data_IF_838433701158
#
_entry.id   IF_838433701158
#
_cell.length_a   1.000
_cell.length_b   1.000
_cell.length_c   1.000
_cell.angle_alpha   90.00
_cell.angle_beta   90.00
_cell.angle_gamma   90.00
#
_symmetry.space_group_name_H-M   'P 1'
#
loop_
_entity.id
_entity.type
_entity.pdbx_description
1 polymer ?
#
# COMPACT_ATOMS: atom_id res chain seq x y z
N UNK A 1 7.81 -3.71 21.16
CA UNK A 1 9.29 -4.05 21.86
C UNK A 1 10.34 -4.08 21.53
N UNK A 2 11.03 -3.43 21.52
CA UNK A 2 12.25 -3.86 20.20
C UNK A 2 13.08 -4.76 21.00
N UNK A 3 13.05 -6.35 19.96
CA UNK A 3 13.91 -7.46 20.66
C UNK A 3 15.55 -7.03 19.80
N UNK A 4 15.97 -6.10 20.69
CA UNK A 4 17.29 -5.72 20.56
C UNK A 4 18.30 -6.90 20.36
N UNK A 5 17.93 -7.97 20.58
CA UNK A 5 18.56 -9.34 20.43
C UNK A 5 18.61 -9.59 18.73
N UNK A 6 17.59 -9.21 17.95
CA UNK A 6 17.39 -9.01 16.65
C UNK A 6 16.79 -7.83 15.73
N UNK A 7 17.94 -6.92 15.66
CA UNK A 7 17.66 -5.56 15.00
C UNK A 7 17.37 -5.71 13.56
N UNK A 8 16.49 -4.87 12.72
CA UNK A 8 16.60 -5.07 11.68
C UNK A 8 17.33 -4.59 10.31
N UNK A 9 17.51 -4.96 9.61
CA UNK A 9 18.44 -5.25 8.67
C UNK A 9 18.04 -4.91 7.14
N UNK A 10 18.81 -4.14 6.45
CA UNK A 10 17.99 -3.79 4.92
C UNK A 10 18.95 -4.32 4.03
N UNK A 11 19.02 -5.03 3.07
CA UNK A 11 19.30 -5.05 1.30
C UNK A 11 18.73 -4.52 0.30
N UNK A 12 19.47 -4.02 -0.39
CA UNK A 12 19.09 -3.01 -1.51
C UNK A 12 19.25 -3.70 -2.56
N UNK A 13 18.66 -3.78 -3.50
CA UNK A 13 18.77 -4.90 -4.88
C UNK A 13 18.67 -3.43 -5.85
N UNK A 14 19.52 -2.98 -6.89
CA UNK A 14 19.32 -1.94 -7.55
C UNK A 14 18.71 -2.98 -8.95
N UNK A 15 17.45 -2.84 -9.41
CA UNK A 15 17.09 -3.47 -10.60
C UNK A 15 15.99 -2.43 -11.46
N UNK A 16 16.94 -1.97 -12.35
CA UNK A 16 15.93 -0.63 -12.74
C UNK A 16 14.35 -1.17 -14.00
N UNK A 17 14.78 -2.65 -14.29
CA UNK A 17 13.53 -3.04 -15.21
C UNK A 17 12.17 -2.70 -14.15
N UNK A 18 11.41 -2.02 -14.42
CA UNK A 18 9.98 -2.15 -13.86
C UNK A 18 9.13 -2.92 -13.35
N UNK A 19 9.51 -4.18 -13.75
CA UNK A 19 9.17 -5.40 -13.43
C UNK A 19 10.08 -6.34 -12.73
N UNK A 20 10.04 -6.46 -11.55
CA UNK A 20 10.60 -7.04 -10.44
C UNK A 20 10.30 -8.37 -10.22
N UNK A 21 9.34 -9.08 -10.59
CA UNK A 21 8.49 -10.19 -10.45
C UNK A 21 9.30 -11.37 -10.58
N UNK A 22 10.42 -11.19 -11.44
CA UNK A 22 11.44 -12.44 -12.07
C UNK A 22 12.51 -12.04 -10.26
N UNK A 23 12.75 -10.92 -10.27
CA UNK A 23 13.57 -11.42 -8.87
C UNK A 23 13.42 -11.51 -7.74
N UNK A 24 11.89 -11.04 -6.86
CA UNK A 24 11.39 -11.18 -6.54
C UNK A 24 11.14 -12.97 -6.05
N UNK A 25 10.60 -13.54 -7.16
CA UNK A 25 9.84 -15.37 -6.85
C UNK A 25 11.31 -16.01 -7.10
N UNK A 26 12.07 -15.77 -8.13
CA UNK A 26 13.61 -16.23 -8.16
C UNK A 26 14.81 -16.34 -7.82
N UNK A 27 14.71 -15.09 -6.86
CA UNK A 27 15.79 -14.83 -6.05
C UNK A 27 15.93 -14.67 -4.27
N UNK A 28 14.75 -13.91 -4.42
CA UNK A 28 14.08 -13.12 -2.90
C UNK A 28 13.25 -14.37 -2.35
N UNK A 29 12.28 -14.92 -3.02
CA UNK A 29 11.75 -15.86 -2.26
C UNK A 29 12.27 -17.20 -1.73
N UNK A 30 13.49 -17.90 -2.74
CA UNK A 30 14.04 -18.80 -2.28
C UNK A 30 15.13 -18.92 -1.49
N UNK A 31 16.08 -17.37 -1.16
CA UNK A 31 16.49 -16.70 -0.22
C UNK A 31 16.12 -16.82 0.98
N UNK A 32 14.99 -16.48 1.19
CA UNK A 32 13.94 -16.54 2.55
C UNK A 32 13.99 -17.97 2.85
N UNK A 33 13.45 -18.66 2.01
CA UNK A 33 13.48 -20.27 2.33
C UNK A 33 14.77 -20.62 2.83
N UNK A 34 15.85 -20.44 2.08
CA UNK A 34 17.30 -21.15 2.75
C UNK A 34 17.46 -20.12 3.82
N UNK A 35 17.51 -19.41 3.90
CA UNK A 35 17.47 -18.48 5.31
C UNK A 35 16.83 -19.22 6.55
N UNK A 36 15.84 -19.73 6.08
CA UNK A 36 14.73 -20.10 7.43
C UNK A 36 14.59 -19.58 8.47
N UNK A 37 15.00 -20.22 9.95
CA UNK A 37 15.07 -19.24 11.10
C UNK A 37 15.71 -18.37 11.50
N UNK A 38 16.92 -18.36 10.58
CA UNK A 38 18.19 -17.44 10.66
C UNK A 38 17.36 -15.96 10.80
N UNK A 39 16.37 -15.67 10.04
CA UNK A 39 15.38 -14.85 9.82
C UNK A 39 14.29 -14.82 10.10
N UNK A 40 14.04 -13.60 10.65
CA UNK A 40 12.46 -13.33 11.46
C UNK A 40 11.97 -11.81 10.63
N UNK A 41 10.48 -12.23 10.93
CA UNK A 41 9.58 -11.23 9.82
C UNK A 41 10.24 -10.76 8.37
N UNK A 42 10.48 -11.60 7.40
CA UNK A 42 11.04 -11.05 6.37
C UNK A 42 10.16 -10.29 5.44
N UNK A 43 10.50 -8.98 5.28
CA UNK A 43 9.21 -8.15 4.00
C UNK A 43 10.72 -7.47 2.88
N UNK A 44 10.04 -7.73 1.85
CA UNK A 44 9.87 -6.69 0.95
C UNK A 44 9.34 -5.74 0.06
N UNK A 45 9.86 -4.60 -0.09
CA UNK A 45 9.52 -3.22 -0.77
C UNK A 45 9.90 -2.84 -1.87
N UNK A 46 9.10 -2.28 -2.94
CA UNK A 46 9.59 -1.72 -4.17
C UNK A 46 9.76 0.02 -3.87
N UNK A 47 11.23 0.25 -4.26
CA UNK A 47 11.11 1.81 -3.89
C UNK A 47 12.17 2.65 -5.29
N UNK A 48 12.14 3.69 -4.60
CA UNK A 48 12.59 4.61 -5.84
C UNK A 48 14.24 5.29 -5.71
N UNK A 49 14.25 5.91 -4.37
CA UNK A 49 15.13 7.05 -4.03
C UNK A 49 16.68 5.99 -4.48
N UNK A 50 17.68 6.97 -5.54
CA UNK A 50 18.57 6.78 -5.45
C UNK A 50 18.60 5.46 -6.75
N UNK A 51 17.37 5.20 -7.60
CA UNK A 51 17.31 4.34 -8.99
C UNK A 51 16.48 3.25 -8.48
N UNK A 52 15.62 3.39 -8.84
CA UNK A 52 14.75 2.04 -8.64
C UNK A 52 14.99 0.62 -8.74
N UNK A 53 14.54 0.34 -7.48
CA UNK A 53 15.55 -1.18 -6.34
C UNK A 53 14.02 -1.91 -5.59
N UNK A 54 14.27 -2.71 -4.99
CA UNK A 54 14.21 -3.54 -4.13
C UNK A 54 14.91 -3.11 -2.93
N UNK A 55 14.17 -3.02 -1.97
CA UNK A 55 14.29 -3.29 -0.54
C UNK A 55 14.03 -4.61 0.36
N UNK A 56 14.89 -5.28 0.64
CA UNK A 56 14.81 -6.59 1.30
C UNK A 56 15.15 -6.45 3.01
N UNK A 57 14.15 -6.55 3.78
CA UNK A 57 13.83 -5.90 5.13
C UNK A 57 14.02 -7.82 6.04
N UNK A 58 14.76 -7.66 6.70
CA UNK A 58 15.28 -8.76 7.55
C UNK A 58 15.65 -8.59 9.35
N UNK A 59 15.04 -9.44 10.03
CA UNK A 59 14.74 -9.10 11.41
C UNK A 59 16.35 -10.44 11.91
N UNK A 60 17.56 -10.24 12.22
CA UNK A 60 18.52 -11.07 12.81
C UNK A 60 19.07 -10.34 13.92
N UNK A 61 19.82 -10.97 14.44
CA UNK A 61 20.98 -10.86 15.34
C UNK A 61 22.15 -10.46 14.75
N UNK A 62 23.01 -9.75 15.38
CA UNK A 62 23.92 -9.00 14.25
C UNK A 62 25.25 -9.62 13.54
N UNK A 63 25.37 -10.65 14.99
CA UNK A 63 26.74 -12.01 14.45
C UNK A 63 25.98 -12.86 13.28
N UNK A 64 24.44 -13.04 13.16
CA UNK A 64 24.12 -13.84 12.48
C UNK A 64 24.04 -12.90 11.04
N UNK A 65 23.56 -11.38 11.08
CA UNK A 65 23.41 -10.93 9.90
C UNK A 65 25.17 -10.91 9.34
N UNK A 66 25.89 -10.69 9.61
CA UNK A 66 27.05 -10.50 9.19
C UNK A 66 27.92 -11.27 8.53
N UNK A 67 27.69 -12.78 10.00
CA UNK A 67 28.63 -13.64 9.28
C UNK A 67 28.31 -14.68 8.52
N UNK A 68 26.58 -14.80 8.42
CA UNK A 68 25.98 -15.38 7.84
C UNK A 68 25.15 -15.41 6.47
N UNK A 69 23.86 -14.01 6.95
CA UNK A 69 23.01 -13.75 5.91
C UNK A 69 23.33 -12.63 5.23
N UNK A 70 24.25 -12.05 5.76
CA UNK A 70 24.86 -11.25 4.42
C UNK A 70 25.44 -11.59 3.31
N UNK A 71 26.19 -12.40 3.60
CA UNK A 71 27.36 -13.23 2.07
C UNK A 71 26.32 -13.99 1.40
N UNK A 72 25.60 -15.14 2.48
CA UNK A 72 24.74 -15.97 1.51
C UNK A 72 23.98 -14.95 0.93
N UNK A 73 22.93 -13.81 1.13
CA UNK A 73 22.17 -13.30 0.37
C UNK A 73 22.58 -13.07 -0.79
N UNK A 74 23.88 -11.85 -0.28
CA UNK A 74 24.67 -11.55 -1.71
C UNK A 74 25.23 -12.31 -2.34
N UNK A 75 25.53 -13.73 -2.32
CA UNK A 75 25.90 -14.26 -3.14
C UNK A 75 25.05 -15.21 -4.09
N UNK A 76 23.19 -15.07 -3.43
CA UNK A 76 22.48 -15.41 -4.02
C UNK A 76 21.78 -14.28 -5.30
N UNK A 77 21.65 -13.53 -4.34
CA UNK A 77 21.26 -12.50 -5.48
C UNK A 77 22.37 -11.56 -6.54
N UNK A 78 23.67 -11.62 -5.91
CA UNK A 78 24.32 -11.60 -7.19
C UNK A 78 24.87 -12.62 -8.55
N UNK A 79 24.01 -13.83 -8.23
CA UNK A 79 23.96 -14.50 -9.03
C UNK A 79 22.82 -14.35 -9.77
N UNK A 80 21.79 -14.12 -9.26
CA UNK A 80 20.65 -14.11 -10.43
C UNK A 80 20.88 -12.29 -11.24
N UNK A 81 21.30 -11.85 -10.45
CA UNK A 81 21.63 -10.56 -11.24
C UNK A 81 22.88 -10.66 -12.34
N UNK A 82 23.94 -11.55 -12.15
CA UNK A 82 24.91 -11.98 -13.46
C UNK A 82 23.83 -12.71 -14.55
N UNK A 83 22.84 -13.70 -14.22
CA UNK A 83 22.38 -14.19 -15.14
C UNK A 83 21.28 -13.80 -15.32
N UNK A 84 20.44 -12.77 -14.90
CA UNK A 84 18.96 -12.02 -14.87
C UNK A 84 19.72 -10.56 -15.15
N UNK A 85 20.07 -10.13 -15.51
CA UNK A 85 20.80 -8.37 -15.52
C UNK A 85 19.37 -7.62 -16.02
N UNK A 86 19.02 -6.83 -15.07
CA UNK A 86 18.17 -5.49 -15.74
C UNK A 86 19.13 -4.59 -17.18
N UNK A 87 18.13 -4.55 -18.05
CA UNK A 87 18.22 -3.91 -19.30
C UNK A 87 18.18 -2.72 -19.48
N UNK A 88 17.17 -1.76 -18.62
CA UNK A 88 16.59 -1.02 -18.24
C UNK A 88 17.79 0.19 -18.85
N UNK A 89 17.28 1.66 -19.49
CA UNK A 89 18.45 2.44 -19.51
C UNK A 89 17.20 3.69 -19.09
N UNK A 90 17.82 4.38 -17.90
CA UNK A 90 16.90 5.18 -17.36
C UNK A 90 17.88 6.61 -17.17
N UNK A 91 17.40 7.57 -17.71
CA UNK A 91 17.52 9.05 -17.59
C UNK A 91 17.46 9.19 -16.36
N UNK A 92 18.85 9.43 -15.53
CA UNK A 92 18.49 10.04 -13.90
C UNK A 92 18.17 11.89 -13.71
N UNK A 93 18.28 12.56 -15.03
CA UNK A 93 18.35 14.15 -15.04
C UNK A 93 16.81 14.16 -15.11
N UNK A 94 16.43 13.60 -16.63
CA UNK A 94 14.55 13.03 -16.26
C UNK A 94 13.66 12.98 -15.95
N UNK A 95 14.38 11.75 -14.29
CA UNK A 95 13.81 11.60 -13.30
C UNK A 95 13.50 12.64 -12.46
N UNK A 96 14.38 13.66 -12.17
CA UNK A 96 14.97 14.37 -11.15
C UNK A 96 13.49 14.96 -10.26
N UNK A 97 13.08 15.38 -11.39
CA UNK A 97 11.85 16.43 -10.49
C UNK A 97 10.79 15.73 -10.19
N UNK A 98 10.58 14.49 -10.40
CA UNK A 98 9.49 13.71 -10.46
C UNK A 98 10.25 12.95 -8.64
N UNK A 99 11.90 12.37 -8.49
CA UNK A 99 11.80 12.43 -7.66
C UNK A 99 11.80 13.43 -6.46
N UNK A 100 12.16 14.55 -6.42
CA UNK A 100 12.10 15.56 -5.76
C UNK A 100 10.48 15.81 -5.16
N UNK A 101 9.39 15.55 -5.77
CA UNK A 101 7.91 15.84 -5.82
C UNK A 101 7.68 14.64 -5.35
N UNK A 102 8.29 13.04 -5.15
CA UNK A 102 8.18 12.03 -4.70
C UNK A 102 8.59 12.39 -2.71
N UNK A 103 10.18 12.74 -3.39
CA UNK A 103 10.46 13.11 -1.81
C UNK A 103 10.08 13.98 -0.56
N UNK A 104 9.26 15.14 -1.06
CA UNK A 104 8.70 15.91 -0.37
C UNK A 104 7.47 15.09 -0.11
N UNK A 105 6.42 14.62 -1.23
CA UNK A 105 5.49 13.63 -0.89
C UNK A 105 4.98 12.70 0.74
N UNK A 106 6.47 12.02 0.13
CA UNK A 106 6.77 10.86 1.41
C UNK A 106 7.54 10.97 2.44
N UNK A 107 7.76 12.28 2.41
CA UNK A 107 8.46 12.76 3.22
C UNK A 107 10.05 12.07 3.65
N UNK A 108 10.36 11.72 2.85
CA UNK A 108 11.88 10.80 2.26
C UNK A 108 12.98 12.42 2.42
N UNK A 109 13.94 12.13 3.24
CA UNK A 109 14.71 13.18 3.98
C UNK A 109 16.45 12.24 2.79
N UNK A 110 16.66 11.24 2.89
CA UNK A 110 17.76 10.88 2.27
C UNK A 110 18.24 11.48 0.46
N UNK A 111 19.63 11.00 0.56
CA UNK A 111 20.14 11.90 -1.02
C UNK A 111 19.08 11.31 -1.65
N UNK A 112 19.31 11.87 -2.93
CA UNK A 112 18.15 11.49 -4.16
C UNK A 112 19.37 10.83 -5.41
N UNK A 113 20.84 11.41 -4.76
CA UNK A 113 22.12 11.60 -6.01
C UNK A 113 23.47 10.91 -5.03
N UNK A 114 24.34 10.49 -5.73
CA UNK A 114 24.22 9.91 -6.85
C UNK A 114 23.31 8.42 -7.15
N UNK A 115 22.95 7.92 -7.92
CA UNK A 115 22.03 6.71 -7.92
C UNK A 115 23.59 6.36 -8.20
N UNK A 116 22.40 4.50 -7.47
CA UNK A 116 23.68 3.55 -7.59
C UNK A 116 23.81 2.89 -9.26
N UNK A 117 24.49 2.34 -9.25
CA UNK A 117 24.46 1.25 -11.03
C UNK A 117 23.59 0.49 -10.83
N UNK A 118 22.92 0.61 -11.92
CA UNK A 118 21.81 -0.75 -11.81
C UNK A 118 22.57 -2.27 -11.75
N UNK A 119 21.80 -3.74 -11.23
CA UNK A 119 22.16 -4.63 -11.20
C UNK A 119 23.25 -4.44 -10.25
N UNK A 120 23.20 -3.58 -8.74
CA UNK A 120 24.27 -3.99 -7.54
C UNK A 120 23.17 -4.20 -6.78
N UNK A 121 24.15 -4.66 -5.39
CA UNK A 121 23.99 -4.80 -4.30
C UNK A 121 24.34 -3.65 -3.08
N UNK A 122 23.58 -3.42 -2.59
CA UNK A 122 23.73 -2.06 -1.48
C UNK A 122 23.23 -2.96 -0.18
N UNK A 123 23.94 -2.55 0.60
CA UNK A 123 23.52 -3.03 2.34
C UNK A 123 23.62 -1.12 2.77
N UNK A 124 22.77 -0.85 3.19
CA UNK A 124 22.00 0.50 3.75
C UNK A 124 21.04 0.14 5.03
N UNK A 125 21.40 1.54 5.92
CA UNK A 125 20.74 0.92 7.19
C UNK A 125 19.26 0.89 7.21
N UNK A 126 18.47 0.30 7.69
CA UNK A 126 17.38 -0.25 8.36
C UNK A 126 16.22 1.69 8.32
N UNK A 127 15.50 1.73 7.10
CA UNK A 127 14.80 2.89 7.55
C UNK A 127 13.40 2.75 8.08
N UNK A 128 13.21 3.41 9.63
CA UNK A 128 11.91 2.49 10.01
C UNK A 128 10.99 3.57 9.79
N UNK A 129 11.18 4.88 9.43
CA UNK A 129 9.94 5.77 8.70
C UNK A 129 9.25 6.30 10.11
N UNK A 130 9.91 6.25 11.58
CA UNK A 130 9.20 6.45 12.56
C UNK A 130 9.21 8.37 12.64
N UNK A 131 9.30 8.66 12.03
CA UNK A 131 9.82 10.62 11.76
C UNK A 131 8.39 10.30 10.87
N UNK A 132 7.70 9.66 10.20
CA UNK A 132 6.58 9.81 9.10
C UNK A 132 5.13 9.14 10.20
N UNK A 133 5.66 8.01 10.95
CA UNK A 133 4.83 7.30 11.99
C UNK A 133 4.95 7.35 13.36
N UNK A 134 5.22 8.81 13.89
CA UNK A 134 5.13 8.93 14.93
C UNK A 134 5.33 8.52 16.12
N UNK A 135 5.58 7.12 16.09
CA UNK A 135 5.99 6.24 17.11
C UNK A 135 6.57 5.20 16.63
N UNK A 136 7.18 4.07 17.73
CA UNK A 136 7.79 2.54 17.33
C UNK A 136 6.80 1.49 16.95
N UNK A 137 5.46 1.67 17.88
CA UNK A 137 4.49 0.89 18.19
C UNK A 137 4.22 0.66 16.55
N UNK A 138 3.57 2.04 16.11
CA UNK A 138 2.93 1.95 14.67
C UNK A 138 4.37 1.05 13.81
N UNK A 139 5.77 1.86 13.55
CA UNK A 139 6.65 1.01 13.26
C UNK A 139 6.70 -0.32 13.15
N UNK A 140 6.64 -1.31 14.65
CA UNK A 140 6.60 -2.79 14.74
C UNK A 140 5.32 -3.21 14.48
N UNK A 141 4.16 -2.70 14.52
CA UNK A 141 3.05 -3.14 13.30
C UNK A 141 3.19 -3.12 12.23
N UNK A 142 3.44 -2.35 11.45
CA UNK A 142 3.11 -2.14 10.21
C UNK A 142 4.51 -3.24 9.61
N UNK A 143 5.66 -3.03 10.48
CA UNK A 143 6.41 -4.31 9.68
C UNK A 143 6.42 -5.40 10.09
N UNK A 144 5.39 -5.71 11.32
CA UNK A 144 5.07 -7.17 11.49
C UNK A 144 3.74 -7.50 10.27
N UNK A 145 3.08 -6.64 9.93
CA UNK A 145 1.91 -6.77 8.43
C UNK A 145 2.71 -6.99 7.35
N UNK A 146 3.80 -6.45 7.27
CA UNK A 146 4.43 -6.49 5.95
C UNK A 146 5.54 -7.90 6.18
N UNK A 147 5.94 -8.55 7.19
CA UNK A 147 6.06 -9.79 7.06
C UNK A 147 5.31 -10.90 6.80
N UNK A 148 4.10 -10.42 7.37
CA UNK A 148 2.78 -11.43 7.38
C UNK A 148 2.29 -11.64 6.58
N UNK A 149 2.18 -10.37 5.48
CA UNK A 149 1.55 -10.08 4.27
C UNK A 149 2.65 -10.86 2.99
N UNK A 150 4.08 -11.30 3.66
CA UNK A 150 5.09 -11.53 2.70
C UNK A 150 4.80 -12.84 2.00
N UNK A 151 3.53 -13.99 2.26
CA UNK A 151 4.03 -15.03 1.68
C UNK A 151 2.52 -14.78 0.66
N UNK A 152 1.88 -14.12 1.21
CA UNK A 152 0.37 -13.45 0.36
C UNK A 152 1.04 -13.11 -1.01
N UNK A 153 2.00 -12.30 -0.99
CA UNK A 153 2.86 -11.67 -2.21
C UNK A 153 3.20 -12.45 -2.95
N UNK A 154 4.35 -13.37 -2.57
CA UNK A 154 4.59 -14.27 -3.27
C UNK A 154 3.71 -15.54 -4.07
N UNK A 155 2.65 -15.70 -3.59
CA UNK A 155 1.74 -16.35 -4.18
C UNK A 155 1.05 -15.77 -4.79
N UNK A 156 0.27 -14.33 -4.70
CA UNK A 156 -0.21 -13.65 -5.79
C UNK A 156 1.31 -13.17 -7.22
N UNK A 157 2.01 -12.75 -6.91
CA UNK A 157 2.82 -12.62 -8.39
C UNK A 157 3.28 -14.02 -8.54
N UNK A 158 3.34 -15.28 -7.87
CA UNK A 158 3.27 -16.28 -8.89
C UNK A 158 2.15 -17.16 -9.96
N UNK A 159 1.10 -16.44 -8.84
CA UNK A 159 -0.38 -16.54 -9.96
C UNK A 159 -0.66 -15.67 -11.11
N UNK A 160 -0.16 -14.37 -11.00
CA UNK A 160 0.33 -13.26 -12.27
C UNK A 160 1.14 -14.16 -13.20
N UNK A 161 2.30 -14.80 -12.61
CA UNK A 161 3.44 -14.91 -13.70
C UNK A 161 2.58 -16.22 -14.59
N UNK A 162 1.80 -16.55 -13.80
CA UNK A 162 1.11 -18.00 -14.32
C UNK A 162 -0.03 -17.72 -15.14
N UNK A 163 -0.58 -16.62 -15.16
CA UNK A 163 -1.68 -16.33 -15.67
C UNK A 163 -3.32 -16.56 -14.85
N UNK A 164 -3.19 -16.80 -13.88
CA UNK A 164 -4.21 -17.63 -13.11
C UNK A 164 -5.04 -16.21 -12.72
N UNK A 165 -4.53 -14.91 -12.37
CA UNK A 165 -4.62 -13.99 -11.76
C UNK A 165 -4.19 -12.70 -12.46
N UNK A 166 -4.55 -11.55 -12.62
CA UNK A 166 -3.95 -10.29 -12.69
C UNK A 166 -3.72 -9.42 -11.68
N UNK A 167 -3.13 -8.65 -11.73
CA UNK A 167 -2.78 -7.47 -10.45
C UNK A 167 -4.05 -6.53 -10.64
N UNK A 168 -4.69 -6.27 -11.48
CA UNK A 168 -6.03 -5.63 -12.30
C UNK A 168 -7.62 -6.36 -11.16
N UNK A 169 -7.48 -7.88 -11.54
CA UNK A 169 -8.66 -8.56 -10.80
C UNK A 169 -8.31 -8.62 -9.20
N UNK A 170 -7.17 -8.60 -9.24
CA UNK A 170 -6.36 -8.91 -7.71
C UNK A 170 -6.98 -7.73 -6.74
N UNK A 171 -6.77 -6.23 -7.22
CA UNK A 171 -6.63 -5.08 -6.67
C UNK A 171 -8.51 -4.97 -6.54
N UNK A 172 -9.07 -5.05 -7.62
CA UNK A 172 -10.89 -4.68 -7.86
C UNK A 172 -11.70 -5.56 -6.45
N UNK A 173 -11.34 -6.92 -6.60
CA UNK A 173 -11.39 -8.19 -5.30
C UNK A 173 -11.09 -7.53 -4.34
N UNK A 174 -10.17 -7.48 -4.22
CA UNK A 174 -9.61 -6.90 -2.42
C UNK A 174 -10.20 -5.71 -1.83
N UNK A 175 -10.25 -4.57 -2.98
CA UNK A 175 -10.46 -3.48 -2.68
C UNK A 175 -12.32 -3.83 -2.48
N UNK A 176 -13.39 -3.92 -3.20
CA UNK A 176 -14.71 -4.44 -3.22
C UNK A 176 -14.72 -4.60 -1.71
N UNK A 177 -14.06 -5.50 -1.48
CA UNK A 177 -14.41 -6.95 -0.55
C UNK A 177 -14.09 -6.01 1.12
N UNK A 178 -13.12 -5.46 1.25
CA UNK A 178 -12.67 -4.25 2.08
C UNK A 178 -13.75 -3.80 2.47
N UNK A 179 -14.13 -3.03 1.46
CA UNK A 179 -15.33 -1.60 1.35
C UNK A 179 -16.29 -2.54 2.08
N UNK A 180 -16.94 -3.75 1.17
CA UNK A 180 -18.27 -3.91 2.07
C UNK A 180 -17.70 -4.98 3.41
N UNK A 181 -16.64 -5.34 4.01
CA UNK A 181 -16.70 -6.53 5.13
C UNK A 181 -16.16 -4.94 6.21
N UNK A 182 -15.33 -4.09 5.78
CA UNK A 182 -14.77 -3.51 6.93
C UNK A 182 -15.57 -2.20 7.49
N UNK A 183 -16.44 -1.77 6.70
CA UNK A 183 -17.41 -0.71 6.94
C UNK A 183 -18.36 -1.08 6.23
N UNK A 184 -19.40 -2.11 6.45
CA UNK A 184 -20.81 -2.67 6.24
C UNK A 184 -21.80 -1.83 6.25
N UNK A 185 -22.96 -2.20 5.20
CA UNK A 185 -22.75 -2.01 3.96
C UNK A 185 -21.55 -1.70 2.94
N UNK A 186 -21.29 -1.95 1.55
CA UNK A 186 -20.37 -1.40 0.75
C UNK A 186 -20.71 -0.02 0.10
N UNK A 187 -22.55 -0.06 0.22
CA UNK A 187 -22.13 1.26 0.35
C UNK A 187 -22.35 2.43 1.48
N UNK A 188 -21.71 2.13 2.47
CA UNK A 188 -20.88 3.31 3.18
C UNK A 188 -19.64 3.13 3.21
N UNK A 189 -18.94 1.61 2.92
CA UNK A 189 -17.59 1.69 2.83
C UNK A 189 -16.94 1.99 1.68
N UNK A 190 -17.50 2.47 0.33
CA UNK A 190 -17.01 3.03 -0.53
C UNK A 190 -16.99 4.68 -0.31
N UNK A 191 -17.13 5.15 0.54
CA UNK A 191 -16.55 6.77 0.87
C UNK A 191 -15.51 6.98 0.86
N UNK A 192 -14.86 5.87 1.65
CA UNK A 192 -13.46 5.83 2.04
C UNK A 192 -12.13 5.84 0.46
N UNK A 193 -12.80 5.03 -0.67
CA UNK A 193 -12.42 4.89 -1.97
C UNK A 193 -13.07 6.27 -2.63
N UNK A 194 -14.39 7.11 -2.57
CA UNK A 194 -14.41 8.17 -3.23
C UNK A 194 -13.12 9.49 -2.41
N UNK A 195 -13.43 9.34 -1.25
CA UNK A 195 -12.29 10.30 -0.55
C UNK A 195 -11.01 10.21 -0.68
N UNK A 196 -10.45 9.14 -1.37
CA UNK A 196 -9.28 8.75 -1.68
C UNK A 196 -8.62 9.19 -3.12
N UNK A 197 -9.36 9.26 -3.84
CA UNK A 197 -9.68 9.46 -5.56
C UNK A 197 -9.32 10.92 -5.24
N UNK A 198 -10.58 11.64 -4.63
CA UNK A 198 -10.80 12.99 -4.81
C UNK A 198 -9.81 13.84 -3.93
N UNK A 199 -9.38 13.00 -2.93
CA UNK A 199 -7.95 13.73 -2.20
C UNK A 199 -6.72 13.90 -3.09
N UNK A 200 -6.55 12.48 -4.02
CA UNK A 200 -5.23 12.53 -4.73
C UNK A 200 -5.72 14.17 -5.85
N UNK A 201 -7.00 13.91 -6.49
CA UNK A 201 -7.31 14.96 -7.81
C UNK A 201 -7.22 16.62 -7.14
N UNK A 202 -7.59 16.22 -5.75
CA UNK A 202 -7.50 17.65 -5.37
C UNK A 202 -6.19 18.52 -4.70
N UNK A 203 -4.84 17.85 -4.97
CA UNK A 203 -3.79 17.93 -4.94
C UNK A 203 -3.13 18.20 -6.51
N UNK A 204 -3.73 18.13 -7.35
CA UNK A 204 -3.78 17.77 -8.88
C UNK A 204 -3.81 19.64 -9.26
N UNK A 205 -2.47 19.86 -10.14
CA UNK A 205 -2.99 21.41 -10.96
C UNK A 205 -3.79 21.00 -11.89
N UNK A 206 -4.17 20.17 -12.72
CA UNK A 206 -5.32 19.65 -13.24
C UNK A 206 -6.44 18.93 -12.71
N UNK A 207 -6.98 19.55 -11.76
CA UNK A 207 -7.84 18.10 -11.28
C UNK A 207 -8.84 17.61 -12.18
N UNK A 208 -9.56 18.83 -13.17
CA UNK A 208 -10.67 18.34 -13.87
C UNK A 208 -10.51 17.52 -14.70
N UNK A 209 -9.21 17.94 -15.85
CA UNK A 209 -8.82 16.88 -16.42
C UNK A 209 -8.41 15.15 -16.19
N UNK A 210 -8.08 14.95 -14.93
CA UNK A 210 -7.47 14.03 -14.07
C UNK A 210 -8.76 13.52 -13.68
N UNK A 211 -9.98 13.90 -13.28
CA UNK A 211 -11.67 13.35 -12.60
C UNK A 211 -12.07 12.94 -14.05
N UNK A 212 -11.90 13.63 -14.81
CA UNK A 212 -12.66 13.08 -16.91
C UNK A 212 -11.75 11.64 -16.98
N UNK A 213 -10.44 12.05 -16.99
CA UNK A 213 -9.55 11.02 -17.32
C UNK A 213 -10.32 9.88 -16.66
N UNK A 214 -9.97 10.12 -15.34
CA UNK A 214 -10.74 8.82 -14.36
C UNK A 214 -12.52 7.68 -14.58
N UNK A 215 -12.99 9.04 -15.28
CA UNK A 215 -14.74 8.62 -15.74
C UNK A 215 -15.17 8.33 -16.62
N UNK A 216 -13.99 8.27 -17.78
CA UNK A 216 -14.11 8.19 -18.90
C UNK A 216 -13.32 6.80 -19.10
N UNK A 217 -12.92 6.73 -18.37
CA UNK A 217 -12.19 4.57 -18.00
C UNK A 217 -13.31 3.91 -17.06
N UNK A 218 -14.22 4.85 -16.79
CA UNK A 218 -15.52 4.76 -15.84
C UNK A 218 -16.40 3.99 -16.98
N UNK A 219 -17.02 4.78 -17.47
CA UNK A 219 -17.69 4.93 -18.10
C UNK A 219 -17.83 3.74 -19.90
N UNK A 220 -16.16 3.82 -20.17
CA UNK A 220 -16.33 2.84 -20.86
C UNK A 220 -16.24 1.25 -20.51
N UNK A 221 -16.56 1.17 -19.05
CA UNK A 221 -16.79 -0.49 -18.69
C UNK A 221 -17.81 -0.33 -17.58
N UNK A 222 -18.82 0.53 -17.36
CA UNK A 222 -19.32 0.71 -16.35
C UNK A 222 -19.87 -0.41 -16.21
N UNK A 223 -20.97 -1.40 -17.17
CA UNK A 223 -21.76 -2.35 -17.28
C UNK A 223 -20.75 -3.73 -16.54
N UNK A 224 -19.37 -3.49 -17.16
CA UNK A 224 -18.92 -4.83 -16.30
C UNK A 224 -18.37 -4.59 -14.69
N UNK A 225 -17.76 -3.12 -14.78
CA UNK A 225 -17.66 -2.58 -13.02
C UNK A 225 -18.93 -2.85 -12.61
N UNK A 226 -20.01 -2.60 -12.79
CA UNK A 226 -21.45 -2.55 -11.27
C UNK A 226 -21.18 -4.28 -11.68
N UNK A 227 -21.33 -4.81 -13.14
CA UNK A 227 -21.63 -6.59 -12.50
C UNK A 227 -20.81 -7.09 -11.41
N UNK A 228 -19.34 -6.74 -11.05
CA UNK A 228 -18.24 -7.40 -10.83
C UNK A 228 -18.77 -6.67 -8.94
N UNK A 229 -18.68 -5.06 -8.74
CA UNK A 229 -19.03 -5.20 -7.49
C UNK A 229 -20.39 -5.62 -6.71
N UNK A 230 -21.38 -6.04 -7.73
CA UNK A 230 -22.59 -6.51 -7.00
C UNK A 230 -22.26 -8.30 -7.01
N UNK A 231 -21.34 -8.71 -7.88
CA UNK A 231 -20.83 -10.51 -8.01
C UNK A 231 -20.45 -10.70 -6.59
N UNK A 232 -19.21 -9.50 -6.41
CA UNK A 232 -18.47 -10.00 -5.45
C UNK A 232 -19.03 -9.80 -3.97
N UNK A 233 -19.86 -8.60 -3.93
CA UNK A 233 -20.63 -8.63 -2.82
C UNK A 233 -21.54 -9.71 -1.94
N UNK A 234 -22.14 -9.76 -3.61
CA UNK A 234 -22.95 -11.52 -3.48
C UNK A 234 -22.68 -12.83 -3.04
N UNK A 235 -21.06 -12.68 -3.33
CA UNK A 235 -20.25 -14.04 -3.37
C UNK A 235 -19.98 -13.83 -1.40
N UNK A 236 -19.59 -12.47 -1.59
CA UNK A 236 -19.45 -12.32 0.06
C UNK A 236 -20.11 -12.87 1.32
N UNK A 237 -21.23 -12.37 1.13
CA UNK A 237 -22.86 -12.50 1.70
C UNK A 237 -23.44 -13.98 1.98
N UNK A 238 -23.15 -14.38 0.60
CA UNK A 238 -23.03 -16.11 0.24
C UNK A 238 -21.69 -17.47 0.72
N UNK A 239 -21.04 -16.59 1.47
CA UNK A 239 -19.85 -17.01 2.80
C UNK A 239 -18.72 -17.43 0.89
N UNK A 240 -19.03 -17.21 -0.11
CA UNK A 240 -18.53 -18.11 -1.43
C UNK A 240 -17.33 -17.30 -1.93
N UNK A 241 -16.72 -16.08 -1.31
CA UNK A 241 -15.20 -15.52 -1.60
C UNK A 241 -14.31 -16.39 -1.81
N UNK A 242 -13.39 -15.99 -2.97
CA UNK A 242 -12.30 -16.46 -3.50
C UNK A 242 -11.33 -16.55 -2.43
N UNK A 243 -10.07 -17.71 -2.42
CA UNK A 243 -9.29 -17.89 -1.50
C UNK A 243 -8.14 -16.70 -1.41
N UNK A 244 -8.15 -16.07 -2.93
CA UNK A 244 -6.92 -15.40 -2.24
C UNK A 244 -7.41 -13.79 -1.59
N UNK A 245 -8.74 -13.17 -1.76
CA UNK A 245 -9.64 -12.54 -1.35
C UNK A 245 -9.60 -13.03 0.32
N UNK A 246 -10.44 -14.44 0.80
CA UNK A 246 -10.79 -14.90 1.86
C UNK A 246 -9.67 -14.77 2.91
N UNK A 247 -7.99 -15.39 2.47
CA UNK A 247 -6.79 -15.38 3.19
C UNK A 247 -6.77 -13.52 3.96
N UNK A 248 -6.74 -12.31 2.76
CA UNK A 248 -6.71 -11.36 3.15
C UNK A 248 -7.14 -10.54 3.87
N UNK A 249 -8.72 -10.97 4.28
CA UNK A 249 -9.76 -10.67 4.90
C UNK A 249 -9.37 -10.68 6.38
N UNK A 250 -8.99 -12.49 6.45
CA UNK A 250 -8.47 -13.09 7.67
C UNK A 250 -7.46 -12.03 8.07
N UNK A 251 -6.35 -11.62 7.43
CA UNK A 251 -5.14 -11.29 7.50
C UNK A 251 -6.15 -9.38 8.26
N UNK A 252 -6.78 -8.48 7.62
CA UNK A 252 -7.20 -7.41 7.95
C UNK A 252 -7.84 -7.75 9.30
N UNK A 253 -8.96 -9.17 9.30
CA UNK A 253 -9.16 -8.65 11.07
C UNK A 253 -8.02 -9.10 12.15
N UNK A 254 -6.97 -9.56 11.70
CA UNK A 254 -6.13 -9.87 12.63
C UNK A 254 -5.33 -8.39 12.68
N UNK A 255 -5.27 -7.85 11.59
CA UNK A 255 -4.53 -6.13 11.55
C UNK A 255 -5.55 -5.32 12.52
N UNK A 256 -6.50 -5.03 12.50
CA UNK A 256 -8.36 -4.46 12.92
C UNK A 256 -8.08 -4.94 14.40
N UNK A 257 -8.13 -6.40 14.75
CA UNK A 257 -8.02 -6.72 16.04
C UNK A 257 -6.57 -6.36 17.24
N UNK A 258 -5.57 -6.37 16.82
CA UNK A 258 -4.35 -6.18 16.88
C UNK A 258 -3.96 -4.70 17.52
N UNK A 259 -4.42 -3.80 16.05
CA UNK A 259 -4.06 -2.34 16.47
C UNK A 259 -5.69 -1.77 17.58
N UNK A 260 -6.81 -2.20 17.38
CA UNK A 260 -7.74 -1.96 18.21
C UNK A 260 -7.78 -1.64 19.83
N UNK A 261 -6.86 -1.94 20.64
CA UNK A 261 -6.38 -1.85 21.85
C UNK A 261 -5.45 -0.97 22.37
N UNK A 262 -4.69 -0.60 20.65
CA UNK A 262 -3.46 0.30 21.13
C UNK A 262 -3.76 1.73 20.56
N UNK A 263 -4.91 1.31 19.51
CA UNK A 263 -5.54 2.66 18.74
C UNK A 263 -6.83 3.19 20.60
N UNK A 264 -7.51 2.60 21.15
CA UNK A 264 -8.12 2.72 22.26
C UNK A 264 -6.81 3.18 23.10
N UNK A 265 -5.87 3.17 23.30
CA UNK A 265 -5.01 3.38 24.77
C UNK A 265 -3.43 4.55 24.39
N UNK A 266 -4.52 4.98 22.73
CA UNK A 266 -3.78 5.97 22.70
C UNK A 266 -1.93 5.62 22.22
N UNK A 267 -2.17 4.73 21.93
CA UNK A 267 -0.27 3.91 21.90
C UNK A 267 0.10 3.83 20.77
N UNK A 268 -0.86 4.14 19.70
CA UNK A 268 -0.58 4.64 18.05
C UNK A 268 -1.75 5.94 17.72
N UNK A 269 -1.07 6.89 16.60
CA UNK A 269 -1.66 7.82 16.57
C UNK A 269 -1.86 7.74 14.99
N UNK A 270 -2.35 7.71 14.57
CA UNK A 270 -2.14 7.84 12.67
C UNK A 270 -2.18 8.94 11.68
N UNK A 271 -3.01 9.89 13.00
CA UNK A 271 -2.69 11.73 12.92
C UNK A 271 -1.83 12.28 13.39
N UNK A 272 -0.68 11.64 13.76
CA UNK A 272 0.44 12.30 14.67
C UNK A 272 1.34 13.00 13.70
N UNK A 273 1.67 12.42 12.53
CA UNK A 273 2.48 12.81 11.64
C UNK A 273 2.37 14.35 11.59
N UNK A 274 3.32 15.06 11.41
CA UNK A 274 3.42 16.68 11.08
C UNK A 274 2.52 16.44 9.83
N UNK A 275 1.90 17.51 9.67
CA UNK A 275 1.77 17.40 8.05
C UNK A 275 2.93 18.79 7.33
N UNK A 276 4.14 18.12 7.05
CA UNK A 276 4.72 19.14 6.22
C UNK A 276 4.34 20.26 6.00
N UNK A 277 4.63 21.03 5.94
CA UNK A 277 4.23 22.56 5.50
C UNK A 277 4.80 22.72 3.79
N UNK A 278 4.39 22.37 2.96
CA UNK A 278 4.84 22.01 1.75
C UNK A 278 3.68 22.38 0.64
N UNK A 279 2.71 21.46 0.48
CA UNK A 279 1.71 21.37 -0.62
C UNK A 279 0.29 21.89 -0.25
N UNK A 280 -0.25 23.16 -0.28
CA UNK A 280 -2.01 23.47 0.28
C UNK A 280 -2.16 22.64 -0.78
N UNK A 281 -3.69 22.10 -0.71
CA UNK A 281 -4.43 21.31 -1.22
C UNK A 281 -5.18 22.43 -1.73
N UNK A 282 -5.30 22.47 -3.23
CA UNK A 282 -4.83 23.21 -4.35
C UNK A 282 -6.90 23.55 -4.48
N UNK A 283 -7.55 22.20 -4.50
CA UNK A 283 -9.16 22.43 -4.52
C UNK A 283 -9.63 21.75 -3.10
N UNK A 284 -10.87 22.79 -3.26
CA UNK A 284 -11.63 21.86 -2.00
C UNK A 284 -12.30 20.47 -2.38
N UNK A 285 -13.29 19.85 -1.47
CA UNK A 285 -13.39 18.68 -1.86
C UNK A 285 -15.34 18.43 -0.97
N UNK A 286 -16.05 19.08 -2.49
CA UNK A 286 -17.69 19.61 -1.40
C UNK A 286 -17.96 18.45 -0.18
N UNK A 287 -18.09 17.30 -0.41
CA UNK A 287 -18.57 16.34 0.54
C UNK A 287 -17.53 16.23 1.84
N UNK A 288 -15.89 16.49 1.54
CA UNK A 288 -15.90 17.21 3.00
C UNK A 288 -15.72 17.92 3.74
N UNK A 289 -15.92 19.29 3.21
CA UNK A 289 -16.42 20.80 3.40
C UNK A 289 -17.98 20.28 4.08
N UNK A 290 -19.17 19.64 3.70
CA UNK A 290 -20.22 19.00 4.43
C UNK A 290 -20.13 18.54 5.70
N UNK A 291 -19.36 17.38 5.79
CA UNK A 291 -18.82 16.95 6.89
C UNK A 291 -17.76 17.21 7.99
N UNK A 292 -16.75 18.15 7.21
CA UNK A 292 -16.23 18.71 8.67
C UNK A 292 -16.56 19.80 9.02
N UNK A 293 -17.77 20.62 8.36
CA UNK A 293 -18.34 21.93 9.16
C UNK A 293 -18.48 22.20 10.48
N UNK A 294 -19.47 21.13 10.91
CA UNK A 294 -18.88 21.21 12.28
C UNK A 294 -18.27 20.20 13.18
N UNK A 295 -17.14 19.96 13.25
CA UNK A 295 -16.27 18.93 13.55
C UNK A 295 -16.93 17.96 14.02
N UNK A 296 -18.29 17.64 14.29
CA UNK A 296 -18.65 16.62 14.72
C UNK A 296 -18.41 15.08 13.66
N UNK A 297 -17.97 15.33 12.40
CA UNK A 297 -17.38 13.68 11.71
C UNK A 297 -16.02 14.14 12.12
N UNK A 298 -15.42 14.59 12.63
CA UNK A 298 -13.79 14.38 12.95
C UNK A 298 -14.17 13.88 14.37
N UNK A 299 -14.60 13.78 15.02
CA UNK A 299 -14.57 13.59 16.88
C UNK A 299 -15.51 11.89 16.39
N UNK A 300 -16.34 12.15 15.97
CA UNK A 300 -17.11 10.97 15.93
C UNK A 300 -16.99 9.64 14.60
N UNK A 301 -16.72 10.10 14.13
CA UNK A 301 -16.10 9.13 12.49
C UNK A 301 -14.46 8.85 12.47
N UNK A 302 -14.04 10.38 12.50
CA UNK A 302 -12.53 10.23 11.83
C UNK A 302 -11.70 9.50 13.16
N UNK A 303 -12.37 9.92 14.39
CA UNK A 303 -11.18 9.75 15.48
C UNK A 303 -11.58 8.47 16.57
N UNK A 304 -12.61 7.80 16.10
CA UNK A 304 -13.25 6.41 16.66
C UNK A 304 -12.09 5.72 16.38
N UNK A 305 -12.48 4.29 17.18
CA UNK A 305 -11.37 3.35 17.29
C UNK A 305 -11.85 2.76 15.84
N UNK A 306 -13.33 1.83 15.53
CA UNK A 306 -13.64 1.47 14.59
C UNK A 306 -13.09 1.37 13.04
N UNK A 307 -13.27 3.52 13.07
CA UNK A 307 -12.58 4.06 11.65
C UNK A 307 -10.64 3.93 11.78
N UNK A 308 -10.05 4.10 12.36
CA UNK A 308 -8.76 4.06 12.71
C UNK A 308 -8.31 2.58 12.56
N UNK A 309 -9.38 1.71 13.21
CA UNK A 309 -8.91 0.38 12.33
C UNK A 309 -9.11 0.06 10.93
N UNK A 310 -9.89 0.57 10.58
CA UNK A 310 -10.49 0.05 8.86
C UNK A 310 -9.42 1.10 8.44
N UNK A 311 -9.09 2.53 8.36
CA UNK A 311 -8.12 3.31 7.91
C UNK A 311 -6.97 2.49 7.70
N UNK A 312 -6.28 1.71 9.22
CA UNK A 312 -5.04 1.35 9.22
C UNK A 312 -5.26 0.03 8.33
N UNK A 313 -5.84 -0.73 8.28
CA UNK A 313 -6.60 -2.03 7.38
C UNK A 313 -6.23 -1.57 5.81
N UNK A 314 -6.95 -0.41 5.74
CA UNK A 314 -7.16 0.00 4.21
C UNK A 314 -5.44 0.45 3.44
N UNK A 315 -4.72 1.27 4.89
CA UNK A 315 -3.33 1.28 4.48
C UNK A 315 -2.81 0.69 3.64
N UNK A 316 -2.66 -0.54 5.18
CA UNK A 316 -2.09 -1.86 5.14
C UNK A 316 -2.40 -2.67 3.47
N UNK A 317 -3.47 -2.65 2.82
CA UNK A 317 -3.79 -3.18 1.34
C UNK A 317 -2.90 -2.18 0.97
N UNK A 318 -3.34 -0.94 0.45
CA UNK A 318 -2.71 -0.22 -0.28
C UNK A 318 -1.40 -0.23 -0.60
N UNK A 319 -0.21 -0.60 0.72
CA UNK A 319 0.99 -0.66 1.04
C UNK A 319 1.28 -2.48 -0.08
N UNK A 320 0.25 -3.31 0.70
CA UNK A 320 0.77 -4.57 -0.06
C UNK A 320 0.27 -4.57 -1.27
N UNK A 321 -0.58 -3.60 -2.05
CA UNK A 321 -0.55 -3.74 -3.46
C UNK A 321 0.53 -2.80 -4.36
N UNK A 322 1.15 -2.04 -3.76
CA UNK A 322 2.16 -1.41 -4.26
C UNK A 322 3.90 -2.04 -3.77
N UNK A 323 3.75 -3.32 -3.01
CA UNK A 323 4.50 -4.72 -3.42
C UNK A 323 4.00 -5.44 -3.77
N UNK A 324 3.03 -4.96 -4.71
CA UNK A 324 2.29 -6.41 -5.93
C UNK A 324 2.85 -5.59 -7.15
N UNK A 325 3.19 -4.50 -7.48
CA UNK A 325 3.69 -3.63 -8.39
C UNK A 325 2.15 -2.68 -8.61
N UNK A 326 1.47 -2.13 -7.98
CA UNK A 326 0.52 -1.85 -8.10
C UNK A 326 1.33 0.00 -8.44
N UNK A 327 0.64 0.79 -9.36
CA UNK A 327 1.16 2.03 -9.26
C UNK A 327 0.58 2.89 -8.41
N UNK A 328 0.93 3.92 -8.01
CA UNK A 328 0.25 4.63 -6.75
C UNK A 328 -0.70 5.45 -8.14
N UNK A 329 -1.32 6.08 -9.16
CA UNK A 329 -2.00 6.20 -9.82
C UNK A 329 -3.09 5.25 -10.15
N UNK A 330 -2.61 3.92 -10.50
CA UNK A 330 -3.20 2.68 -10.90
C UNK A 330 -4.35 2.63 -9.76
N UNK A 331 -3.77 3.23 -8.15
CA UNK A 331 -4.98 2.91 -6.86
C UNK A 331 -5.85 3.89 -6.93
N UNK A 332 -5.74 5.44 -7.10
CA UNK A 332 -6.25 6.29 -7.21
C UNK A 332 -7.68 6.19 -8.41
N UNK A 333 -7.02 5.25 -9.34
CA UNK A 333 -7.93 5.05 -10.72
C UNK A 333 -9.16 4.21 -9.97
N UNK A 334 -8.38 2.77 -9.76
CA UNK A 334 -9.43 1.92 -9.05
C UNK A 334 -10.00 1.93 -7.73
N UNK A 335 -9.84 3.17 -6.56
CA UNK A 335 -10.73 3.56 -6.50
C UNK A 335 -11.84 4.64 -6.70
N UNK A 336 -11.43 5.30 -7.71
CA UNK A 336 -12.41 5.95 -8.59
C UNK A 336 -13.30 5.16 -9.09
N UNK A 337 -12.66 3.99 -9.82
CA UNK A 337 -13.48 3.07 -10.75
C UNK A 337 -15.15 2.25 -9.50
N UNK A 338 -14.21 1.86 -8.56
CA UNK A 338 -15.15 1.14 -7.58
C UNK A 338 -16.42 2.10 -6.59
N UNK A 339 -15.72 3.29 -6.72
CA UNK A 339 -16.61 4.15 -6.01
C UNK A 339 -17.82 4.29 -6.79
N UNK A 340 -17.64 4.93 -8.54
CA UNK A 340 -18.20 5.63 -9.61
C UNK A 340 -19.66 3.94 -9.60
N UNK A 341 -19.15 3.00 -9.48
CA UNK A 341 -19.60 1.77 -9.70
C UNK A 341 -20.70 1.22 -8.63
N UNK A 342 -19.97 1.44 -7.24
CA UNK A 342 -21.14 1.43 -6.04
C UNK A 342 -21.83 2.37 -6.48
N UNK A 343 -22.05 4.06 -6.50
CA UNK A 343 -22.55 5.07 -6.92
C UNK A 343 -23.95 4.76 -7.69
N UNK A 344 -23.54 3.90 -9.12
CA UNK A 344 -24.45 3.41 -9.86
C UNK A 344 -25.20 2.48 -9.50
N UNK A 345 -24.90 1.58 -8.80
CA UNK A 345 -25.25 0.35 -8.10
C UNK A 345 -26.14 0.35 -7.68
N UNK A 346 -25.82 1.32 -6.25
CA UNK A 346 -27.15 1.64 -5.43
C UNK A 346 -27.68 2.65 -5.22
N UNK A 347 -27.58 3.42 -5.91
CA UNK A 347 -28.40 5.09 -6.03
C UNK A 347 -28.15 6.00 -4.81
N UNK A 348 -26.43 6.00 -4.68
CA UNK A 348 -26.04 6.36 -3.29
C UNK A 348 -25.21 7.76 -3.87
N UNK A 349 -25.03 8.74 -3.31
CA UNK A 349 -24.38 9.99 -3.52
C UNK A 349 -23.16 10.19 -2.46
N UNK A 350 -22.17 10.70 -2.68
CA UNK A 350 -21.02 11.27 -1.34
C UNK A 350 -21.63 12.72 -0.47
N UNK A 351 -22.15 13.47 -1.63
CA UNK A 351 -22.95 14.82 -1.32
C UNK A 351 -23.66 14.27 -0.47
N UNK A 352 -24.94 13.54 -1.12
CA UNK A 352 -26.49 13.23 -0.17
C UNK A 352 -25.90 12.59 0.94
N UNK A 353 -25.40 11.17 1.40
CA UNK A 353 -24.60 11.14 2.19
C UNK A 353 -24.00 12.37 3.24
N UNK A 354 -23.06 12.86 2.86
CA UNK A 354 -22.37 14.19 3.53
C UNK A 354 -23.62 14.87 3.79
N UNK A 355 -24.42 15.38 3.22
CA UNK A 355 -25.78 16.31 3.95
C UNK A 355 -26.79 15.43 4.88
N UNK A 356 -26.75 14.36 4.04
CA UNK A 356 -27.90 12.97 5.73
C UNK A 356 -26.84 13.25 6.95
N UNK A 357 -25.79 13.17 6.93
CA UNK A 357 -25.06 12.74 8.26
C UNK A 357 -25.12 14.43 8.51
N UNK A 358 -24.99 15.13 7.93
CA UNK A 358 -25.18 16.77 9.13
C UNK A 358 -26.10 17.62 9.43
N UNK A 359 -27.46 16.76 8.62
CA UNK A 359 -29.09 16.72 9.46
C UNK A 359 -29.43 16.31 10.38
N UNK A 360 -28.59 15.01 10.61
CA UNK A 360 -28.93 13.66 11.94
C UNK A 360 -28.27 14.80 12.94
#
# INVERSE_FOLDING_TARGET
MNDLTNPWHSIQVRYYQTDKDGLILDAVRPLLAELGDRVRQPYFVRHWRRGPHLRLNLRAADDVWQDEILPLATGRLRRYLSERPSRAVLDEAALEEAHRALALRESDRGPLRPWYPDNTIQTEPYEDRRHVLGSQTLVDLLDSFHAESTRMAFEALAAFRRGDLTLFQLSLDLLITVAHTSVPPISRGYMSFRSHADAFASYCVDRDGVIAGFEAKYRQNERQLRALVRRRVAEVDEGRTPPHVREWLDHVERVKAVAAPLIRDRKIDLDAAPREPGRPQLHTIEFHEILLATGRYRTEVLGSDWFLGHRLALNTLYSHLGRLGLAPLQRYLFCHLIASAVEAEYGVSPVERALAWARD
#
